data_IF_764098080848
#
_entry.id   IF_764098080848
#
_cell.length_a   1.000
_cell.length_b   1.000
_cell.length_c   1.000
_cell.angle_alpha   90.00
_cell.angle_beta   90.00
_cell.angle_gamma   90.00
#
_symmetry.space_group_name_H-M   'P 1'
#
loop_
_entity.id
_entity.type
_entity.pdbx_description
1 polymer ?
#
# COMPACT_ATOMS: atom_id res chain seq x y z
N UNK A 1 -29.96 1.67 21.57
CA UNK A 1 -28.71 2.61 20.46
C UNK A 1 -27.86 1.36 20.36
N UNK A 2 -27.94 1.79 19.42
CA UNK A 2 -26.65 1.24 18.16
C UNK A 2 -25.18 1.67 18.43
N UNK A 3 -24.85 -0.24 18.84
CA UNK A 3 -23.21 0.65 19.18
C UNK A 3 -22.75 0.27 17.52
N UNK A 4 -22.31 1.43 17.49
CA UNK A 4 -21.81 2.37 16.64
C UNK A 4 -20.27 1.35 16.61
N UNK A 5 -19.84 0.64 15.65
CA UNK A 5 -18.32 -0.24 15.71
C UNK A 5 -17.56 1.22 15.33
N UNK A 6 -16.09 1.36 15.90
CA UNK A 6 -15.52 2.27 15.53
C UNK A 6 -15.41 2.25 14.10
N UNK A 7 -15.32 1.44 13.11
CA UNK A 7 -15.53 1.09 11.39
C UNK A 7 -16.18 1.85 11.08
N UNK A 8 -17.65 2.38 11.44
CA UNK A 8 -18.48 2.98 10.97
C UNK A 8 -18.02 4.32 10.82
N UNK A 9 -17.00 4.64 10.89
CA UNK A 9 -17.26 6.62 10.87
C UNK A 9 -16.64 6.48 9.25
N UNK A 10 -17.03 7.49 8.62
CA UNK A 10 -17.02 7.75 7.14
C UNK A 10 -15.23 7.14 6.57
N UNK A 11 -15.30 6.50 5.88
CA UNK A 11 -14.69 5.28 5.85
C UNK A 11 -13.00 5.79 5.79
N UNK A 12 -11.95 5.26 7.09
CA UNK A 12 -10.77 5.70 6.51
C UNK A 12 -10.17 5.33 5.88
N UNK A 13 -9.86 6.78 5.10
CA UNK A 13 -8.83 6.15 3.96
C UNK A 13 -7.11 6.07 4.45
N UNK A 14 -6.84 4.79 3.53
CA UNK A 14 -5.43 4.66 4.07
C UNK A 14 -4.90 4.24 2.95
N UNK A 15 -3.71 5.58 2.92
CA UNK A 15 -2.56 5.05 1.85
C UNK A 15 -1.19 4.94 2.35
N UNK A 16 -0.51 4.14 1.56
CA UNK A 16 1.18 3.33 1.66
C UNK A 16 2.02 3.79 1.11
N UNK A 17 3.06 4.51 1.30
CA UNK A 17 3.92 5.16 1.04
C UNK A 17 5.37 4.02 1.03
N UNK A 18 5.96 3.33 0.04
CA UNK A 18 7.25 2.38 0.15
C UNK A 18 8.19 2.96 -0.36
N UNK A 19 9.11 3.72 0.46
CA UNK A 19 10.87 3.82 -0.54
C UNK A 19 11.95 2.49 -0.30
N UNK A 20 11.85 2.78 -1.82
CA UNK A 20 12.62 1.21 -2.01
C UNK A 20 13.89 1.62 -2.77
N UNK A 21 15.00 0.96 -2.71
CA UNK A 21 16.28 0.73 -3.56
C UNK A 21 16.43 -0.59 -4.28
N UNK A 22 16.94 -0.83 -5.23
CA UNK A 22 17.21 -2.18 -5.95
C UNK A 22 16.34 -3.22 -5.10
N UNK A 23 15.42 -3.14 -4.29
CA UNK A 23 14.37 -4.43 -3.69
C UNK A 23 13.35 -4.69 -4.18
N UNK A 24 13.10 -5.10 -5.26
CA UNK A 24 11.79 -5.64 -6.07
C UNK A 24 11.37 -6.79 -5.52
N UNK A 25 12.34 -7.88 -5.07
CA UNK A 25 12.23 -8.67 -4.33
C UNK A 25 11.38 -8.85 -2.94
N UNK A 26 11.61 -7.63 -2.56
CA UNK A 26 10.52 -7.64 -1.08
C UNK A 26 9.11 -6.72 -1.64
N UNK A 27 9.39 -6.34 -2.80
CA UNK A 27 8.32 -5.37 -2.86
C UNK A 27 7.28 -6.39 -3.98
N UNK A 28 7.68 -7.20 -4.04
CA UNK A 28 7.00 -8.54 -4.68
C UNK A 28 6.51 -9.34 -3.73
N UNK A 29 7.11 -9.65 -2.95
CA UNK A 29 6.40 -9.94 -1.45
C UNK A 29 5.51 -9.10 -0.57
N UNK A 30 6.00 -7.72 -0.63
CA UNK A 30 4.89 -7.11 0.34
C UNK A 30 3.85 -6.22 -0.42
N UNK A 31 3.50 -6.49 -1.77
CA UNK A 31 3.03 -5.75 -2.49
C UNK A 31 0.93 -6.74 -2.12
N UNK A 32 1.22 -7.83 -2.60
CA UNK A 32 0.19 -9.07 -2.41
C UNK A 32 -0.49 -8.77 -1.31
N UNK A 33 0.39 -8.47 0.25
CA UNK A 33 -0.03 -8.69 1.49
C UNK A 33 -1.10 -7.44 1.87
N UNK A 34 0.07 -6.15 1.11
CA UNK A 34 -1.20 -4.98 1.24
C UNK A 34 -2.35 -5.26 0.36
N UNK A 35 -2.80 -5.81 -0.71
CA UNK A 35 -3.87 -5.93 -1.49
C UNK A 35 -4.87 -6.80 -0.07
N UNK A 36 -4.49 -8.10 0.53
CA UNK A 36 -4.87 -8.79 0.93
C UNK A 36 -5.40 -8.51 2.48
N UNK A 37 -5.21 -6.81 3.03
CA UNK A 37 -5.34 -6.43 4.32
C UNK A 37 -7.38 -6.35 4.19
N UNK A 38 -7.89 -6.94 5.42
CA UNK A 38 -9.34 -6.58 5.94
C UNK A 38 -9.44 -5.17 5.16
N UNK A 39 -8.58 -3.99 5.38
CA UNK A 39 -9.03 -2.36 5.22
C UNK A 39 -7.49 -2.33 4.34
N UNK A 40 -7.96 -2.60 2.70
CA UNK A 40 -6.63 -2.68 1.65
C UNK A 40 -6.59 -1.25 2.01
N UNK A 41 -5.09 -0.68 1.73
CA UNK A 41 -4.70 0.89 0.89
C UNK A 41 -5.42 1.16 -0.10
N UNK A 42 -6.04 2.51 -0.22
CA UNK A 42 -6.57 3.04 -1.34
C UNK A 42 -5.71 3.23 -1.97
N UNK A 43 -4.53 3.76 -2.00
CA UNK A 43 -2.99 4.42 -2.47
C UNK A 43 -1.86 3.38 -2.19
N UNK A 44 -0.92 2.36 -2.73
CA UNK A 44 0.28 2.57 -2.71
C UNK A 44 1.17 3.20 -3.81
N UNK A 45 1.87 3.83 -2.79
CA UNK A 45 2.59 4.89 -4.10
C UNK A 45 4.27 4.47 -3.88
N UNK A 46 4.73 3.51 -5.12
CA UNK A 46 6.64 2.90 -4.46
C UNK A 46 7.03 4.07 -4.78
N UNK A 47 7.78 4.51 -3.61
CA UNK A 47 9.31 5.39 -4.55
C UNK A 47 10.13 4.76 -4.55
N UNK A 48 10.91 4.70 -5.73
CA UNK A 48 11.90 4.03 -6.09
C UNK A 48 13.35 5.32 -6.18
N UNK A 49 13.99 4.89 -5.69
CA UNK A 49 15.06 6.36 -5.39
C UNK A 49 15.82 6.47 -6.44
N UNK A 50 15.45 6.49 -7.71
CA UNK A 50 15.72 6.19 -9.17
C UNK A 50 16.82 4.65 -9.10
N UNK A 51 16.43 3.75 -8.98
CA UNK A 51 17.14 2.28 -8.83
C UNK A 51 17.43 1.49 -10.02
N UNK A 52 15.74 1.26 -10.23
CA UNK A 52 15.03 0.29 -11.48
C UNK A 52 14.68 0.67 -12.87
N UNK A 53 14.99 -0.20 -13.85
CA UNK A 53 14.11 0.59 -15.61
C UNK A 53 13.16 0.16 -15.22
N UNK A 54 12.36 -1.09 -14.66
CA UNK A 54 11.45 -1.28 -14.41
C UNK A 54 10.62 -0.51 -13.93
N UNK A 55 10.56 0.76 -12.90
CA UNK A 55 9.72 1.82 -12.71
C UNK A 55 9.32 2.45 -13.55
N UNK A 56 10.37 2.76 -15.57
CA UNK A 56 10.01 3.83 -16.22
C UNK A 56 8.74 3.02 -17.10
N UNK A 57 7.82 1.86 -16.88
CA UNK A 57 6.95 0.58 -17.42
C UNK A 57 5.41 0.60 -16.59
N UNK A 58 5.67 1.41 -15.60
CA UNK A 58 4.16 1.87 -15.14
C UNK A 58 3.82 3.45 -15.56
#
# INVERSE_FOLDING_TARGET
MADTHPLDSPGRRLAVVIPTLNDDAALARLLPILAHLELPPEHVIVVDGASSEATAAL
#
